data_IF_104415376726
#
_entry.id   IF_104415376726
#
_cell.length_a   1.000
_cell.length_b   1.000
_cell.length_c   1.000
_cell.angle_alpha   90.00
_cell.angle_beta   90.00
_cell.angle_gamma   90.00
#
_symmetry.space_group_name_H-M   'P 1'
#
loop_
_entity.id
_entity.type
_entity.pdbx_description
1 polymer ?
#
# COMPACT_ATOMS: atom_id res chain seq x y z
N UNK A 1 -1.82 40.73 -26.12
CA UNK A 1 -3.29 40.15 -26.72
C UNK A 1 -3.95 38.47 -25.82
N UNK A 2 -4.19 38.83 -24.44
CA UNK A 2 -5.09 38.38 -23.74
C UNK A 2 -6.23 37.43 -23.98
N UNK A 3 -5.83 36.05 -23.98
CA UNK A 3 -7.73 35.16 -23.97
C UNK A 3 -7.01 34.62 -22.58
N UNK A 4 -8.60 34.85 -22.11
CA UNK A 4 -8.52 33.81 -20.46
C UNK A 4 -9.08 32.65 -20.94
N UNK A 5 -8.81 32.01 -20.24
CA UNK A 5 -9.95 30.42 -19.95
C UNK A 5 -10.95 30.70 -19.01
N UNK A 6 -12.02 30.72 -19.64
CA UNK A 6 -13.20 30.51 -18.66
C UNK A 6 -12.94 29.04 -17.73
N UNK A 7 -13.23 28.86 -16.72
CA UNK A 7 -13.81 27.37 -15.90
C UNK A 7 -15.27 27.50 -15.93
N UNK A 8 -16.03 26.31 -16.62
CA UNK A 8 -17.58 25.96 -16.53
C UNK A 8 -17.19 25.18 -15.32
N UNK A 9 -18.38 25.93 -14.24
CA UNK A 9 -18.40 24.20 -12.92
C UNK A 9 -19.77 23.31 -13.99
N UNK A 10 -19.32 21.96 -13.92
CA UNK A 10 -20.59 21.38 -13.78
C UNK A 10 -21.54 20.82 -12.49
N UNK A 11 -23.06 21.40 -12.30
CA UNK A 11 -23.74 21.29 -11.46
C UNK A 11 -24.68 20.04 -12.27
N UNK A 12 -24.25 19.42 -11.71
CA UNK A 12 -25.37 18.00 -11.91
C UNK A 12 -26.66 18.17 -10.97
N UNK A 13 -27.90 18.55 -11.82
CA UNK A 13 -28.87 18.27 -10.48
C UNK A 13 -29.55 16.79 -10.68
N UNK A 14 -29.60 16.21 -9.70
CA UNK A 14 -30.87 14.85 -9.83
C UNK A 14 -32.03 15.60 -8.78
N UNK A 15 -33.01 15.55 -9.62
CA UNK A 15 -34.69 15.75 -9.60
C UNK A 15 -34.66 14.32 -8.68
N UNK A 16 -35.36 14.33 -7.50
CA UNK A 16 -35.99 13.36 -6.35
C UNK A 16 -37.89 13.32 -7.90
N UNK A 17 -37.80 11.82 -7.30
CA UNK A 17 -39.40 12.11 -8.10
C UNK A 17 -39.90 11.70 -6.77
N UNK A 18 -41.52 12.49 -7.47
CA UNK A 18 -42.99 12.61 -6.82
C UNK A 18 -43.40 11.43 -6.34
N UNK A 19 -43.54 11.30 -5.30
CA UNK A 19 -45.20 10.31 -4.79
C UNK A 19 -46.39 10.24 -5.15
N UNK A 20 -46.72 9.54 -6.22
CA UNK A 20 -48.37 8.80 -5.72
C UNK A 20 -48.88 8.36 -7.25
N UNK A 21 -48.83 7.04 -6.91
CA UNK A 21 -49.96 6.15 -7.60
C UNK A 21 -49.65 4.73 -8.25
N UNK A 22 -50.42 3.94 -7.59
CA UNK A 22 -50.27 2.11 -7.69
C UNK A 22 -51.09 2.39 -9.32
N UNK A 23 -49.79 1.08 -9.37
CA UNK A 23 -50.23 0.55 -10.94
C UNK A 23 -49.43 -0.14 -11.36
N UNK A 24 -49.61 -1.84 -11.51
CA UNK A 24 -48.36 -2.87 -11.57
C UNK A 24 -48.62 -2.80 -13.48
N UNK A 25 -47.53 -2.94 -13.73
CA UNK A 25 -47.22 -2.79 -15.01
C UNK A 25 -45.58 -3.58 -15.69
N UNK A 26 -45.21 -4.31 -16.27
CA UNK A 26 -43.54 -4.99 -16.31
C UNK A 26 -43.02 -3.71 -17.03
N UNK A 27 -41.89 -3.12 -16.79
CA UNK A 27 -41.42 -2.15 -17.53
C UNK A 27 -40.08 -2.59 -17.31
N UNK A 28 -39.30 -2.61 -18.53
CA UNK A 28 -38.03 -2.74 -18.51
C UNK A 28 -36.91 -1.61 -18.69
N UNK A 29 -36.71 -0.85 -18.00
CA UNK A 29 -36.24 0.37 -18.12
C UNK A 29 -34.52 0.59 -18.27
N UNK A 30 -34.11 0.91 -19.92
CA UNK A 30 -32.86 0.83 -20.23
C UNK A 30 -32.64 2.09 -20.28
N UNK A 31 -31.25 2.20 -18.91
CA UNK A 31 -30.46 3.66 -18.82
C UNK A 31 -29.27 3.66 -19.83
N UNK A 32 -29.97 4.70 -20.86
CA UNK A 32 -28.38 5.35 -21.79
C UNK A 32 -27.86 6.23 -21.33
N UNK A 33 -26.59 6.16 -20.82
CA UNK A 33 -25.50 7.09 -20.45
C UNK A 33 -24.38 7.15 -21.76
N UNK A 34 -25.32 8.85 -22.29
CA UNK A 34 -24.18 9.51 -23.25
C UNK A 34 -22.44 9.99 -22.73
N UNK A 35 -22.09 9.47 -22.79
CA UNK A 35 -20.50 9.72 -22.85
C UNK A 35 -19.88 10.66 -23.71
N UNK A 36 -20.26 11.85 -23.76
CA UNK A 36 -19.14 13.07 -24.66
C UNK A 36 -18.04 12.48 -24.74
N UNK A 37 -17.47 13.14 -26.09
CA UNK A 37 -16.11 12.67 -26.41
C UNK A 37 -15.20 13.60 -26.03
N UNK A 38 -13.42 12.92 -25.81
CA UNK A 38 -12.72 13.33 -25.91
C UNK A 38 -11.98 13.62 -27.80
N UNK A 39 -11.63 14.63 -28.23
CA UNK A 39 -11.25 14.42 -29.27
C UNK A 39 -10.13 13.83 -29.58
N UNK A 40 -9.20 13.03 -29.93
CA UNK A 40 -8.65 12.49 -31.09
C UNK A 40 -8.52 11.06 -31.66
N UNK A 41 -8.97 11.34 -33.29
CA UNK A 41 -8.76 10.67 -34.50
C UNK A 41 -9.60 9.43 -33.81
N UNK A 42 -10.22 9.02 -34.73
CA UNK A 42 -10.27 7.94 -35.15
C UNK A 42 -10.87 6.66 -34.88
N UNK A 43 -11.55 6.02 -34.27
CA UNK A 43 -12.62 4.49 -34.25
C UNK A 43 -13.87 4.60 -33.88
N UNK A 44 -14.43 3.41 -34.90
CA UNK A 44 -16.33 3.83 -35.26
C UNK A 44 -16.77 3.64 -33.37
N UNK A 45 -17.70 4.20 -33.47
CA UNK A 45 -18.74 4.05 -32.12
C UNK A 45 -19.36 2.16 -32.17
N UNK A 46 -19.37 1.89 -31.37
CA UNK A 46 -19.91 0.43 -30.83
C UNK A 46 -20.48 0.51 -29.70
N UNK A 47 -21.82 0.37 -29.75
CA UNK A 47 -22.66 0.51 -28.12
C UNK A 47 -23.04 -0.38 -27.78
N UNK A 48 -22.38 -1.50 -26.37
CA UNK A 48 -22.48 -2.19 -25.97
C UNK A 48 -23.77 -2.37 -25.01
N UNK A 49 -24.78 -3.07 -25.24
CA UNK A 49 -25.63 -3.57 -24.50
C UNK A 49 -25.78 -4.41 -23.35
N UNK A 50 -26.01 -4.32 -21.96
CA UNK A 50 -26.10 -5.37 -20.84
C UNK A 50 -27.41 -5.58 -20.44
N UNK A 51 -27.45 -7.28 -20.78
CA UNK A 51 -28.80 -7.90 -20.42
C UNK A 51 -28.74 -8.38 -19.48
N UNK A 52 -29.50 -8.02 -18.09
CA UNK A 52 -29.68 -8.72 -16.79
C UNK A 52 -30.63 -9.55 -16.61
N UNK A 53 -30.19 -11.02 -16.89
CA UNK A 53 -31.75 -11.77 -16.40
C UNK A 53 -31.74 -11.91 -14.77
N UNK A 54 -32.90 -11.52 -14.48
CA UNK A 54 -33.54 -11.72 -12.50
C UNK A 54 -34.28 -12.94 -13.15
N UNK A 55 -34.05 -14.24 -12.67
CA UNK A 55 -34.96 -15.61 -12.60
C UNK A 55 -35.47 -15.56 -11.01
N UNK A 56 -36.46 -15.23 -11.17
CA UNK A 56 -37.33 -15.62 -9.67
C UNK A 56 -37.91 -17.06 -9.74
N UNK A 57 -37.52 -17.79 -8.39
CA UNK A 57 -38.12 -19.00 -8.20
C UNK A 57 -39.05 -18.85 -6.96
N UNK A 58 -40.13 -18.98 -6.94
CA UNK A 58 -40.79 -19.38 -6.00
C UNK A 58 -40.92 -20.30 -5.46
N UNK A 59 -40.73 -20.87 -4.46
CA UNK A 59 -41.04 -22.00 -3.90
C UNK A 59 -41.45 -22.02 -1.91
N UNK A 60 -42.54 -21.87 -1.45
CA UNK A 60 -43.08 -22.23 -0.15
C UNK A 60 -43.14 -23.43 0.00
N UNK A 61 -41.97 -24.00 1.14
CA UNK A 61 -41.98 -25.39 1.47
C UNK A 61 -41.85 -25.52 2.88
N UNK A 62 -43.10 -25.56 3.77
CA UNK A 62 -42.86 -25.52 5.39
C UNK A 62 -43.18 -27.15 5.58
N UNK A 63 -41.43 -27.56 6.35
CA UNK A 63 -41.54 -28.99 6.89
C UNK A 63 -41.36 -28.46 8.57
N UNK A 64 -41.69 -28.74 9.26
CA UNK A 64 -41.45 -28.50 10.71
C UNK A 64 -40.20 -29.19 11.21
N UNK A 65 -39.64 -28.57 12.39
CA UNK A 65 -38.56 -29.17 13.27
C UNK A 65 -38.65 -30.75 14.06
N UNK A 66 -37.84 -31.15 14.44
CA UNK A 66 -36.55 -30.85 15.62
C UNK A 66 -35.25 -30.11 15.84
N UNK A 67 -35.43 -29.25 17.65
CA UNK A 67 -33.94 -29.25 17.92
C UNK A 67 -33.28 -29.90 17.89
N UNK A 68 -32.11 -29.19 17.28
CA UNK A 68 -30.30 -29.85 18.27
C UNK A 68 -29.93 -28.08 18.01
N UNK A 69 -29.17 -27.87 19.40
CA UNK A 69 -28.43 -27.19 19.94
C UNK A 69 -27.01 -27.13 18.61
N UNK A 70 -27.10 -26.61 17.51
CA UNK A 70 -25.54 -26.25 17.26
C UNK A 70 -24.72 -25.18 18.15
N UNK A 71 -23.95 -25.78 18.75
CA UNK A 71 -22.69 -25.27 18.95
C UNK A 71 -22.06 -24.50 18.08
N UNK A 72 -21.28 -23.28 18.50
CA UNK A 72 -20.36 -22.75 17.30
C UNK A 72 -19.87 -23.85 16.77
N UNK A 73 -20.25 -23.92 15.13
CA UNK A 73 -18.89 -24.62 14.21
C UNK A 73 -17.65 -23.86 14.39
N UNK A 74 -16.77 -24.80 15.12
CA UNK A 74 -15.38 -24.32 14.72
C UNK A 74 -15.29 -24.73 13.66
N UNK A 75 -14.85 -23.86 12.50
CA UNK A 75 -14.53 -23.66 10.88
C UNK A 75 -13.12 -24.64 11.54
N UNK A 76 -13.43 -26.02 10.84
CA UNK A 76 -11.62 -26.70 10.53
C UNK A 76 -11.03 -26.07 9.64
N UNK A 77 -9.75 -26.16 10.12
CA UNK A 77 -8.71 -25.75 9.27
C UNK A 77 -9.49 -26.21 7.95
N UNK A 78 -9.79 -25.21 6.88
CA UNK A 78 -10.25 -25.77 5.87
C UNK A 78 -8.19 -25.75 5.17
N UNK A 79 -8.45 -27.10 4.93
CA UNK A 79 -6.68 -27.92 3.98
C UNK A 79 -6.35 -26.26 3.25
N UNK A 80 -5.43 -25.77 3.74
CA UNK A 80 -5.02 -24.30 2.66
C UNK A 80 -4.07 -25.27 1.18
N UNK A 81 -4.64 -24.88 -0.03
CA UNK A 81 -3.84 -25.87 -0.90
C UNK A 81 -2.30 -25.13 -0.54
N UNK A 82 -1.33 -26.16 -0.89
CA UNK A 82 -0.03 -25.58 -0.52
C UNK A 82 0.09 -25.50 -1.72
N UNK A 83 0.94 -23.92 -1.65
CA UNK A 83 0.59 -22.70 -2.98
C UNK A 83 1.69 -23.32 -3.96
N UNK A 84 2.61 -23.76 -3.68
CA UNK A 84 3.47 -24.98 -4.26
C UNK A 84 4.04 -26.19 -3.68
N UNK A 85 2.72 -27.47 -4.22
CA UNK A 85 3.36 -28.75 -3.32
C UNK A 85 4.65 -29.61 -3.91
N UNK A 86 4.94 -29.47 -2.45
CA UNK A 86 6.56 -30.16 -2.23
C UNK A 86 7.65 -29.75 -2.23
N UNK A 87 7.68 -28.36 -2.45
CA UNK A 87 8.81 -27.45 -3.21
C UNK A 87 8.69 -26.56 -1.67
N UNK A 88 10.54 -26.54 -1.76
CA UNK A 88 11.25 -26.05 -0.87
C UNK A 88 11.78 -24.52 -1.07
N UNK A 89 10.68 -23.66 -0.30
CA UNK A 89 10.66 -22.05 -0.17
C UNK A 89 11.99 -21.68 0.66
N UNK A 90 12.47 -20.36 0.46
CA UNK A 90 12.76 -19.36 1.46
C UNK A 90 12.76 -18.15 0.91
N UNK A 91 12.88 -17.62 2.03
CA UNK A 91 12.06 -15.86 1.83
C UNK A 91 13.44 -15.55 2.11
N UNK A 92 13.81 -14.02 1.28
CA UNK A 92 14.67 -12.87 1.60
C UNK A 92 14.22 -11.18 2.09
N UNK A 93 14.41 -10.59 2.99
CA UNK A 93 14.31 -9.73 3.14
C UNK A 93 15.18 -8.81 3.86
N UNK A 94 14.90 -7.31 3.23
CA UNK A 94 16.40 -6.59 3.42
C UNK A 94 16.69 -6.34 4.47
N UNK A 95 16.07 -5.96 6.14
CA UNK A 95 16.76 -6.29 7.26
C UNK A 95 15.50 -6.30 8.29
N UNK A 96 15.38 -7.03 9.19
CA UNK A 96 14.69 -6.67 10.50
C UNK A 96 14.91 -5.53 11.54
N UNK A 97 15.20 -4.31 11.35
CA UNK A 97 16.12 -3.44 12.52
C UNK A 97 15.11 -1.97 12.49
N UNK A 98 13.66 -2.25 12.14
CA UNK A 98 12.94 -1.52 12.62
C UNK A 98 11.03 -2.30 12.28
N UNK A 99 10.13 -2.06 12.54
CA UNK A 99 8.85 -2.65 12.15
C UNK A 99 8.07 -1.67 11.68
N UNK A 100 8.02 -1.85 10.15
CA UNK A 100 6.99 -1.21 9.27
C UNK A 100 6.27 -1.83 8.35
N UNK A 101 5.84 -1.01 7.39
CA UNK A 101 5.38 -1.82 6.13
C UNK A 101 5.91 -3.05 5.27
N UNK A 102 7.19 -2.56 4.92
CA UNK A 102 8.09 -3.67 4.21
C UNK A 102 8.13 -5.03 5.17
N UNK A 103 8.36 -4.67 6.64
CA UNK A 103 8.27 -6.19 7.25
C UNK A 103 7.46 -6.63 8.00
N UNK A 104 6.23 -6.20 7.57
CA UNK A 104 4.86 -6.47 7.95
C UNK A 104 4.34 -7.24 6.79
N UNK A 105 4.47 -7.23 5.70
CA UNK A 105 4.72 -7.98 3.84
C UNK A 105 5.83 -9.34 3.95
N UNK A 106 6.94 -9.02 5.13
CA UNK A 106 7.91 -10.01 4.87
C UNK A 106 7.03 -11.06 6.04
N UNK A 107 6.52 -10.46 6.82
CA UNK A 107 5.62 -11.15 7.81
C UNK A 107 4.57 -12.17 7.24
N UNK A 108 4.16 -11.02 6.44
CA UNK A 108 2.83 -12.15 5.33
C UNK A 108 3.32 -13.09 5.05
N UNK A 109 4.64 -12.97 3.92
CA UNK A 109 5.02 -14.19 3.15
C UNK A 109 5.55 -15.09 3.98
N UNK A 110 5.87 -15.14 5.38
CA UNK A 110 6.23 -16.51 6.61
C UNK A 110 5.26 -16.83 6.77
N UNK A 111 4.23 -16.07 7.27
CA UNK A 111 2.47 -16.92 7.20
C UNK A 111 2.20 -17.75 6.13
N UNK A 112 2.62 -17.38 4.96
CA UNK A 112 2.43 -18.21 3.63
C UNK A 112 3.08 -19.61 3.19
N UNK A 113 4.32 -19.40 4.02
CA UNK A 113 5.49 -20.48 4.28
C UNK A 113 6.34 -20.13 5.56
N UNK A 114 5.29 -20.70 6.25
CA UNK A 114 6.31 -21.24 8.23
C UNK A 114 7.21 -21.92 8.12
N UNK A 115 7.68 -22.99 7.33
CA UNK A 115 8.75 -23.51 7.53
C UNK A 115 9.85 -22.92 6.49
N UNK A 116 9.34 -21.65 5.51
CA UNK A 116 10.66 -21.43 5.10
C UNK A 116 11.50 -20.54 5.75
N UNK A 117 12.89 -20.94 5.77
CA UNK A 117 14.07 -20.09 6.13
C UNK A 117 13.86 -18.46 5.89
N UNK A 118 14.64 -17.58 6.52
CA UNK A 118 14.33 -16.20 6.35
C UNK A 118 15.94 -15.39 6.34
N UNK A 119 16.46 -15.43 4.97
CA UNK A 119 17.67 -14.52 4.74
C UNK A 119 17.75 -13.00 4.99
N UNK A 120 18.69 -12.08 5.49
CA UNK A 120 18.21 -10.65 5.68
C UNK A 120 20.27 -10.53 5.70
N UNK A 121 19.61 -9.25 5.40
CA UNK A 121 21.13 -8.33 6.00
C UNK A 121 21.44 -8.02 7.67
N UNK A 122 20.16 -7.94 8.28
CA UNK A 122 20.71 -8.05 10.07
C UNK A 122 19.33 -8.09 10.18
N UNK A 123 19.04 -8.73 11.80
CA UNK A 123 17.62 -8.96 12.51
C UNK A 123 17.95 -8.22 14.15
N UNK A 124 17.15 -7.83 14.46
CA UNK A 124 17.22 -7.41 15.61
C UNK A 124 15.70 -8.47 16.44
N UNK A 125 15.82 -9.41 17.06
CA UNK A 125 14.84 -10.25 17.46
C UNK A 125 13.90 -9.64 19.10
N UNK A 126 14.34 -8.27 18.91
CA UNK A 126 14.19 -7.56 20.46
C UNK A 126 12.70 -6.86 19.67
N UNK A 127 12.62 -6.59 18.27
CA UNK A 127 11.53 -6.16 17.93
C UNK A 127 9.98 -6.80 17.03
N UNK A 128 10.67 -7.86 17.26
CA UNK A 128 10.09 -8.90 16.03
C UNK A 128 8.53 -8.90 16.64
N UNK A 129 7.42 -9.12 16.32
CA UNK A 129 6.21 -9.37 16.88
C UNK A 129 6.22 -11.47 17.27
N UNK A 130 5.24 -11.50 17.74
CA UNK A 130 5.34 -12.99 18.01
C UNK A 130 5.03 -13.79 16.68
N UNK A 131 4.22 -13.26 15.76
CA UNK A 131 3.86 -14.50 14.82
C UNK A 131 5.41 -14.33 13.81
N UNK A 132 6.58 -14.01 14.28
CA UNK A 132 7.88 -14.06 13.16
C UNK A 132 8.73 -14.38 14.58
N UNK A 133 8.36 -15.11 15.86
CA UNK A 133 9.05 -15.38 16.26
C UNK A 133 9.75 -16.84 16.55
N UNK A 134 9.17 -17.79 15.55
CA UNK A 134 9.64 -19.10 15.00
C UNK A 134 10.51 -19.06 13.98
N UNK A 135 10.14 -17.89 13.21
CA UNK A 135 11.33 -17.67 11.67
C UNK A 135 13.04 -18.26 12.21
N UNK A 136 13.79 -19.10 11.16
CA UNK A 136 14.74 -19.03 11.24
C UNK A 136 15.22 -18.16 10.16
N UNK A 137 15.85 -17.12 11.29
CA UNK A 137 16.75 -16.23 10.19
C UNK A 137 18.09 -16.88 9.60
N UNK A 138 18.63 -16.18 8.86
CA UNK A 138 19.75 -17.03 8.36
C UNK A 138 20.51 -15.37 7.60
N UNK A 139 21.17 -14.38 8.57
CA UNK A 139 21.70 -13.21 8.45
C UNK A 139 23.18 -13.10 7.35
N UNK A 140 23.41 -11.56 6.97
CA UNK A 140 24.65 -11.62 6.34
C UNK A 140 25.72 -11.88 7.45
N UNK A 141 27.04 -11.21 7.06
CA UNK A 141 27.89 -10.94 7.46
C UNK A 141 28.33 -9.29 8.30
N UNK A 142 27.01 -8.81 7.97
CA UNK A 142 26.66 -7.42 9.21
C UNK A 142 26.29 -7.60 10.50
N UNK A 143 25.57 -8.95 10.53
CA UNK A 143 24.60 -8.87 11.80
C UNK A 143 25.32 -8.69 12.72
N UNK A 144 26.90 -9.46 12.78
CA UNK A 144 28.46 -9.12 13.97
C UNK A 144 28.88 -7.92 14.04
N UNK A 145 29.00 -6.44 12.83
CA UNK A 145 29.51 -5.83 13.08
C UNK A 145 28.77 -4.50 13.86
N UNK A 146 30.11 -3.61 14.73
CA UNK A 146 29.65 -2.82 15.81
C UNK A 146 27.98 -1.41 14.98
N UNK A 147 27.68 -2.23 16.17
CA UNK A 147 26.28 -1.14 16.14
C UNK A 147 25.40 -2.15 15.72
N UNK A 148 25.61 -3.20 14.74
CA UNK A 148 24.12 -4.08 14.21
C UNK A 148 23.73 -4.71 15.25
N UNK A 149 22.36 -4.94 14.99
CA UNK A 149 21.31 -4.60 14.06
C UNK A 149 20.80 -3.37 14.53
N UNK A 150 21.06 -2.22 15.29
CA UNK A 150 20.37 -1.17 15.90
C UNK A 150 20.22 -0.34 14.50
N UNK A 151 18.57 0.42 14.53
CA UNK A 151 18.28 1.42 13.58
C UNK A 151 19.27 2.65 13.36
N UNK A 152 19.57 2.16 12.18
CA UNK A 152 20.38 3.70 11.51
C UNK A 152 21.71 3.19 11.75
N UNK A 153 22.26 2.31 12.13
CA UNK A 153 23.27 1.43 11.89
C UNK A 153 23.78 1.13 10.36
N UNK A 154 22.67 0.74 9.89
CA UNK A 154 22.88 0.23 8.35
C UNK A 154 23.38 1.60 7.34
N UNK A 155 23.43 3.30 7.89
CA UNK A 155 23.66 4.39 7.22
C UNK A 155 24.99 4.29 7.06
N UNK A 156 26.02 3.94 8.58
CA UNK A 156 27.83 3.58 8.28
C UNK A 156 27.48 2.83 7.77
N UNK A 157 27.19 1.85 7.08
CA UNK A 157 27.90 0.38 6.12
C UNK A 157 26.95 0.95 4.32
N UNK A 158 26.69 1.73 4.33
CA UNK A 158 25.98 2.01 3.23
C UNK A 158 26.43 1.59 1.69
N UNK A 159 28.10 1.64 1.81
CA UNK A 159 29.18 1.04 1.01
C UNK A 159 29.18 -0.42 0.82
N UNK A 160 28.73 -1.21 1.78
CA UNK A 160 28.82 -2.62 2.10
C UNK A 160 27.54 -3.02 1.86
N UNK A 161 26.44 -2.54 1.81
CA UNK A 161 25.15 -3.28 1.90
C UNK A 161 25.12 -3.73 0.53
N UNK A 162 25.09 -3.99 -0.70
CA UNK A 162 25.51 -4.19 -1.75
C UNK A 162 25.99 -6.03 -1.46
N UNK A 163 27.21 -5.68 -0.90
CA UNK A 163 28.27 -6.87 -1.09
C UNK A 163 27.78 -7.87 0.15
N UNK A 164 26.97 -7.57 1.34
CA UNK A 164 26.34 -7.56 1.99
C UNK A 164 24.90 -8.55 1.66
N UNK A 165 24.44 -8.05 0.37
CA UNK A 165 23.19 -8.66 -0.15
C UNK A 165 23.45 -9.75 -0.86
N UNK A 166 24.76 -9.46 -1.51
CA UNK A 166 25.70 -10.72 -2.53
C UNK A 166 26.29 -11.81 -1.45
N UNK A 167 26.26 -11.70 -0.19
CA UNK A 167 26.75 -12.56 0.36
C UNK A 167 25.61 -13.60 0.70
N UNK A 168 24.56 -13.68 0.70
CA UNK A 168 23.31 -14.31 0.72
C UNK A 168 23.56 -14.98 -0.27
N UNK A 169 23.55 -16.24 -0.03
CA UNK A 169 23.45 -17.89 -1.22
C UNK A 169 22.57 -18.36 -0.64
N UNK A 170 21.75 -18.12 -1.70
CA UNK A 170 20.35 -18.69 -1.24
C UNK A 170 19.89 -20.13 -2.25
N UNK A 171 20.59 -21.43 -2.05
CA UNK A 171 20.56 -22.20 -2.97
C UNK A 171 19.55 -23.73 -2.31
N UNK A 172 19.15 -24.63 -3.99
CA UNK A 172 18.68 -25.52 -2.78
C UNK A 172 17.32 -25.83 -2.95
N UNK A 173 16.62 -24.47 -2.81
CA UNK A 173 15.58 -24.14 -3.02
C UNK A 173 14.82 -23.98 -3.99
N UNK A 174 13.43 -24.38 -4.01
CA UNK A 174 12.73 -24.50 -6.31
C UNK A 174 12.05 -23.39 -5.72
N UNK A 175 11.59 -22.15 -4.91
CA UNK A 175 11.25 -20.95 -4.93
C UNK A 175 12.01 -19.95 -4.09
N UNK A 176 12.14 -19.37 -4.21
CA UNK A 176 12.76 -18.15 -3.26
C UNK A 176 12.33 -16.85 -3.99
N UNK A 177 11.36 -15.91 -2.35
CA UNK A 177 10.60 -14.83 -2.37
C UNK A 177 11.15 -13.80 -1.87
N UNK A 178 11.48 -12.69 -2.14
CA UNK A 178 13.06 -11.64 -1.78
C UNK A 178 11.57 -10.31 -1.75
N UNK A 179 11.63 -9.85 -0.71
CA UNK A 179 11.08 -8.62 -0.12
C UNK A 179 11.80 -7.35 -0.28
N UNK A 180 12.04 -6.80 -0.90
CA UNK A 180 12.80 -5.91 -1.41
C UNK A 180 12.56 -4.49 -1.64
N UNK A 181 13.10 -3.50 -0.37
CA UNK A 181 12.77 -1.33 -0.35
C UNK A 181 14.47 -1.67 -1.31
N UNK A 182 15.40 -1.94 -1.30
CA UNK A 182 16.14 -1.60 -1.48
C UNK A 182 17.95 -2.84 -1.84
N UNK A 183 18.08 -3.84 -1.21
CA UNK A 183 18.81 -4.61 -1.22
C UNK A 183 18.82 -6.22 -1.64
N UNK A 184 17.44 -6.67 -0.45
CA UNK A 184 17.16 -8.05 -0.91
C UNK A 184 16.94 -9.24 -1.97
N UNK A 185 17.01 -8.39 -3.21
CA UNK A 185 16.67 -8.58 -4.30
C UNK A 185 18.18 -9.10 -4.81
N UNK A 186 18.92 -8.59 -4.88
CA UNK A 186 20.74 -8.52 -5.13
C UNK A 186 20.95 -9.73 -4.46
N UNK A 187 20.66 -10.55 -3.74
CA UNK A 187 21.04 -11.77 -2.85
C UNK A 187 21.59 -12.78 -4.46
N UNK A 188 22.10 -14.03 -4.03
CA UNK A 188 22.46 -14.76 -5.39
C UNK A 188 21.96 -15.95 -5.04
N UNK A 189 20.68 -16.16 -6.09
CA UNK A 189 19.62 -17.01 -6.09
C UNK A 189 19.41 -16.89 -7.48
N UNK A 190 19.41 -18.79 -7.94
CA UNK A 190 19.16 -18.82 -9.44
C UNK A 190 18.28 -18.37 -9.60
N UNK A 191 18.23 -17.71 -11.42
CA UNK A 191 17.17 -16.84 -11.93
C UNK A 191 15.49 -17.65 -11.57
N UNK A 192 15.56 -18.56 -12.36
CA UNK A 192 14.90 -19.32 -12.53
C UNK A 192 13.72 -19.82 -10.96
N UNK A 193 14.46 -19.56 -10.11
CA UNK A 193 13.78 -20.12 -8.79
C UNK A 193 13.19 -18.59 -8.04
N UNK A 194 13.89 -17.78 -8.27
CA UNK A 194 13.66 -15.25 -7.69
C UNK A 194 12.39 -15.17 -8.42
N UNK A 195 11.71 -15.28 -7.47
CA UNK A 195 10.88 -13.63 -7.64
C UNK A 195 10.86 -12.80 -6.56
N UNK A 196 10.99 -11.74 -7.19
CA UNK A 196 11.07 -10.56 -6.20
C UNK A 196 9.90 -9.33 -6.36
N UNK A 197 9.36 -9.37 -4.91
CA UNK A 197 8.37 -8.28 -4.31
C UNK A 197 9.14 -6.98 -4.05
N UNK A 198 9.27 -6.08 -4.93
CA UNK A 198 9.65 -4.59 -4.85
C UNK A 198 8.57 -4.08 -4.15
N UNK A 199 8.49 -3.02 -3.41
CA UNK A 199 8.21 -2.24 -2.18
C UNK A 199 8.65 -1.21 -3.07
N UNK A 200 10.16 -0.53 -3.11
CA UNK A 200 10.43 0.60 -3.74
C UNK A 200 11.77 -0.11 -4.78
N UNK A 201 12.41 0.48 -5.82
CA UNK A 201 13.70 0.63 -6.14
C UNK A 201 14.42 1.51 -5.08
N UNK A 202 15.73 1.84 -5.13
CA UNK A 202 16.57 2.08 -4.27
C UNK A 202 16.52 3.41 -4.09
N UNK A 203 15.82 4.00 -3.16
CA UNK A 203 15.32 5.77 -3.42
C UNK A 203 16.58 6.56 -3.26
N UNK A 204 17.47 6.11 -2.17
CA UNK A 204 18.27 7.33 -1.50
C UNK A 204 19.98 7.02 -2.62
N UNK A 205 19.79 5.96 -3.86
CA UNK A 205 20.48 5.91 -5.47
C UNK A 205 19.70 6.71 -6.08
N UNK A 206 18.49 6.37 -6.15
CA UNK A 206 17.97 6.95 -7.78
C UNK A 206 17.15 8.67 -6.98
N UNK A 207 16.91 8.72 -6.47
CA UNK A 207 16.07 10.24 -5.74
C UNK A 207 17.12 10.50 -4.36
N UNK A 208 18.10 10.87 -4.58
CA UNK A 208 19.41 11.28 -3.96
C UNK A 208 19.46 12.07 -3.68
N UNK A 209 18.83 13.57 -4.33
CA UNK A 209 18.78 14.94 -3.83
C UNK A 209 17.76 15.09 -2.99
N UNK A 210 16.61 14.67 -3.28
CA UNK A 210 15.13 14.56 -2.51
C UNK A 210 15.71 13.58 -1.03
N UNK A 211 16.29 12.48 -1.19
CA UNK A 211 16.35 11.84 -0.14
C UNK A 211 17.62 12.53 1.03
N UNK A 212 18.32 13.27 0.56
CA UNK A 212 19.43 14.44 1.17
C UNK A 212 19.50 15.27 1.68
N UNK A 213 18.41 16.25 0.73
CA UNK A 213 17.80 17.52 1.23
C UNK A 213 17.94 17.95 2.31
N UNK A 214 17.14 16.82 3.28
CA UNK A 214 16.52 17.36 4.44
C UNK A 214 17.56 15.98 5.56
N UNK A 215 18.69 15.45 5.37
CA UNK A 215 19.45 14.90 6.36
C UNK A 215 20.59 15.89 7.11
N UNK A 216 20.34 15.91 7.93
CA UNK A 216 21.56 16.63 8.25
C UNK A 216 23.04 15.71 8.51
N UNK A 217 23.85 15.87 7.37
CA UNK A 217 24.76 15.54 7.61
C UNK A 217 25.93 16.33 6.88
N UNK A 218 27.43 16.49 7.07
CA UNK A 218 28.48 17.21 6.71
C UNK A 218 28.30 17.19 5.34
N UNK A 219 28.36 18.29 4.81
CA UNK A 219 28.75 18.99 3.49
C UNK A 219 29.31 17.67 2.88
N UNK A 220 30.48 17.56 3.13
CA UNK A 220 31.84 16.80 2.53
C UNK A 220 30.99 14.58 2.74
N UNK A 221 30.41 14.58 3.52
CA UNK A 221 29.46 13.43 3.78
C UNK A 221 28.23 13.45 2.35
N UNK A 222 27.76 14.11 1.76
CA UNK A 222 26.25 14.15 1.29
C UNK A 222 27.26 14.32 -0.06
N UNK A 223 28.69 15.11 0.08
CA UNK A 223 29.22 15.24 -1.68
C UNK A 223 29.87 13.79 -2.00
N UNK A 224 30.58 12.93 -1.08
CA UNK A 224 31.09 11.48 -1.30
C UNK A 224 30.02 10.55 -1.18
N UNK A 225 28.58 10.64 -0.75
CA UNK A 225 27.59 9.63 -1.01
C UNK A 225 27.10 10.05 -2.55
N UNK A 226 27.16 11.49 -3.45
CA UNK A 226 27.04 11.76 -4.45
C UNK A 226 27.87 11.43 -6.09
N UNK A 227 28.98 11.15 -5.28
CA UNK A 227 29.87 10.47 -6.05
C UNK A 227 29.99 8.63 -6.66
N UNK A 228 29.40 7.95 -4.74
CA UNK A 228 28.97 6.44 -4.91
C UNK A 228 27.36 6.47 -5.64
N UNK A 229 26.78 7.50 -6.07
CA UNK A 229 25.46 7.12 -6.46
C UNK A 229 25.31 6.15 -7.57
N UNK A 230 26.18 6.82 -8.94
CA UNK A 230 26.21 6.28 -9.93
C UNK A 230 26.65 4.72 -9.93
N UNK A 231 27.26 4.11 -9.01
CA UNK A 231 27.89 3.02 -8.83
C UNK A 231 26.67 2.12 -8.08
N UNK A 232 25.81 2.58 -6.88
CA UNK A 232 24.86 1.94 -6.40
C UNK A 232 23.49 1.92 -7.23
N UNK A 233 23.60 2.56 -8.40
CA UNK A 233 22.56 2.87 -9.58
C UNK A 233 23.21 1.62 -10.52
N UNK A 234 24.28 1.17 -10.49
CA UNK A 234 24.12 0.62 -11.30
C UNK A 234 24.05 -0.88 -11.29
N UNK A 235 24.39 -1.00 -9.75
CA UNK A 235 24.04 -2.45 -8.62
C UNK A 235 22.78 -2.70 -9.13
N UNK A 236 22.30 -1.60 -8.39
CA UNK A 236 20.29 -1.39 -8.12
C UNK A 236 19.64 -1.85 -9.64
N UNK A 237 20.27 -2.06 -10.58
CA UNK A 237 20.01 -1.98 -12.15
C UNK A 237 20.44 -3.68 -12.98
N UNK A 238 21.40 -4.17 -12.39
CA UNK A 238 21.96 -5.17 -12.46
C UNK A 238 21.69 -6.44 -11.37
N UNK A 239 21.40 -6.32 -10.14
CA UNK A 239 20.47 -6.51 -9.41
C UNK A 239 18.89 -7.07 -9.82
N UNK A 240 18.30 -5.91 -10.23
CA UNK A 240 16.93 -5.87 -10.87
C UNK A 240 16.73 -6.27 -11.47
N UNK A 241 17.65 -6.41 -12.81
CA UNK A 241 17.17 -7.97 -13.64
C UNK A 241 17.36 -9.76 -13.64
N UNK A 242 17.51 -9.34 -12.27
CA UNK A 242 18.33 -11.05 -11.69
C UNK A 242 17.36 -11.88 -11.75
N UNK A 243 15.79 -11.33 -10.94
CA UNK A 243 15.06 -11.89 -10.55
C UNK A 243 14.12 -12.54 -12.02
N UNK A 244 13.72 -13.95 -11.93
CA UNK A 244 12.50 -14.55 -12.93
C UNK A 244 11.59 -13.82 -13.04
N UNK A 245 11.35 -13.36 -11.97
CA UNK A 245 9.79 -12.88 -12.40
C UNK A 245 10.10 -11.34 -10.71
N UNK A 246 8.97 -10.35 -11.14
CA UNK A 246 9.55 -8.87 -10.68
C UNK A 246 7.95 -8.78 -10.19
N UNK A 247 7.45 -8.31 -9.01
CA UNK A 247 6.23 -7.95 -8.56
C UNK A 247 6.41 -6.68 -7.74
N UNK A 248 5.77 -5.42 -7.99
CA UNK A 248 5.48 -4.53 -7.40
C UNK A 248 4.63 -4.38 -6.44
N UNK A 249 4.40 -3.22 -5.43
CA UNK A 249 3.17 -3.23 -4.74
C UNK A 249 2.54 -2.19 -5.09
N UNK A 250 2.54 -1.51 -5.90
CA UNK A 250 1.93 -0.65 -6.73
C UNK A 250 2.42 0.18 -8.05
N UNK A 251 1.60 0.16 -8.48
CA UNK A 251 1.74 1.00 -10.28
C UNK A 251 2.59 2.00 -10.39
N UNK A 252 3.27 2.86 -9.74
CA UNK A 252 4.33 4.02 -9.49
C UNK A 252 5.25 3.16 -9.35
N UNK A 253 5.59 2.29 -8.53
CA UNK A 253 6.94 1.40 -7.78
C UNK A 253 7.27 0.59 -9.34
N UNK A 254 5.69 0.00 -10.10
CA UNK A 254 6.22 -0.81 -11.53
C UNK A 254 6.70 -0.16 -12.51
N UNK A 255 6.29 1.45 -12.68
CA UNK A 255 6.96 2.87 -13.51
C UNK A 255 8.14 2.71 -13.13
N UNK A 256 8.48 2.99 -11.96
CA UNK A 256 9.85 3.03 -11.58
C UNK A 256 10.98 1.86 -12.23
N UNK A 257 10.25 0.78 -11.95
CA UNK A 257 10.97 -0.47 -12.12
C UNK A 257 11.28 -0.48 -13.44
N UNK A 258 10.43 0.12 -14.25
CA UNK A 258 10.56 -0.20 -16.11
C UNK A 258 10.99 1.20 -16.20
N UNK A 259 11.67 2.50 -15.76
CA UNK A 259 12.10 3.57 -15.90
C UNK A 259 13.58 3.08 -15.68
N UNK A 260 14.05 2.25 -14.06
CA UNK A 260 15.04 2.42 -13.33
C UNK A 260 16.01 0.81 -13.51
N UNK A 261 15.45 -0.20 -14.19
CA UNK A 261 16.44 -1.32 -14.25
C UNK A 261 15.46 -2.26 -15.50
N UNK A 262 14.78 -0.97 -16.41
CA UNK A 262 14.33 -1.77 -17.94
C UNK A 262 13.65 -3.04 -17.68
N UNK A 263 12.68 -3.08 -17.04
CA UNK A 263 11.85 -4.29 -16.78
C UNK A 263 10.12 -4.22 -16.06
N UNK A 264 9.45 -4.90 -16.98
CA UNK A 264 8.11 -5.01 -16.86
C UNK A 264 7.84 -5.48 -15.37
N UNK A 265 6.92 -5.42 -14.13
CA UNK A 265 6.54 -5.80 -12.90
C UNK A 265 5.16 -6.20 -12.89
N UNK A 266 4.66 -7.14 -12.59
CA UNK A 266 3.30 -7.29 -11.73
C UNK A 266 2.83 -6.58 -10.76
N UNK A 267 1.75 -6.20 -10.97
CA UNK A 267 1.61 -4.96 -9.74
C UNK A 267 0.63 -5.63 -9.00
N UNK A 268 1.25 -6.27 -7.50
CA UNK A 268 -0.12 -6.99 -6.15
C UNK A 268 0.16 -5.43 -4.92
N UNK A 269 -1.07 -5.41 -4.66
CA UNK A 269 -0.64 -4.37 -3.60
C UNK A 269 -0.42 -5.45 -2.21
N UNK A 270 -0.03 -4.51 -0.84
CA UNK A 270 0.76 -5.05 -0.17
C UNK A 270 -0.50 -5.39 0.84
N UNK A 271 -0.64 -6.54 1.64
CA UNK A 271 -1.70 -7.15 2.19
C UNK A 271 -1.93 -6.04 3.67
N UNK A 272 -2.71 -5.85 3.84
CA UNK A 272 -3.43 -5.15 5.13
C UNK A 272 -4.46 -5.89 5.61
N UNK A 273 -4.33 -6.18 7.01
CA UNK A 273 -5.17 -6.94 7.79
C UNK A 273 -6.22 -6.65 8.46
N UNK A 274 -7.57 -6.43 7.30
CA UNK A 274 -8.82 -5.76 7.04
C UNK A 274 -9.27 -6.43 8.29
N UNK A 275 -9.22 -7.46 8.30
CA UNK A 275 -10.31 -8.34 9.18
C UNK A 275 -10.43 -8.40 10.38
N UNK A 276 -8.52 -7.55 10.80
CA UNK A 276 -8.45 -7.36 12.72
C UNK A 276 -9.20 -5.98 12.52
N UNK A 277 -9.65 -5.30 11.66
CA UNK A 277 -9.60 -3.53 12.01
C UNK A 277 -11.50 -3.86 11.82
N UNK A 278 -11.73 -3.74 12.91
CA UNK A 278 -13.40 -2.97 13.02
C UNK A 278 -14.05 -1.80 12.66
N UNK A 279 -14.76 -1.86 12.42
CA UNK A 279 -15.76 -0.15 11.63
C UNK A 279 -15.99 0.19 12.77
N UNK A 280 -15.37 1.67 12.95
CA UNK A 280 -15.52 2.79 14.10
C UNK A 280 -16.97 3.01 14.16
N UNK A 281 -17.88 3.05 15.53
CA UNK A 281 -18.94 3.70 15.66
C UNK A 281 -18.89 4.64 15.92
N UNK A 282 -17.65 5.50 16.36
CA UNK A 282 -17.71 6.60 17.39
C UNK A 282 -17.90 7.98 16.45
N UNK A 283 -18.58 8.80 17.44
CA UNK A 283 -18.53 10.13 16.61
C UNK A 283 -16.86 10.57 15.81
N UNK A 284 -16.80 10.96 14.61
CA UNK A 284 -15.70 12.14 14.14
C UNK A 284 -15.83 12.81 14.76
N UNK A 285 -13.94 13.60 15.30
CA UNK A 285 -13.86 14.81 15.69
C UNK A 285 -12.56 15.40 15.37
N UNK A 286 -11.81 14.76 14.86
CA UNK A 286 -10.43 15.74 13.89
C UNK A 286 -10.22 14.78 13.15
N UNK A 287 -9.20 15.43 12.21
CA UNK A 287 -7.90 15.01 11.36
C UNK A 287 -7.39 14.48 12.25
N UNK A 288 -6.70 13.21 11.18
CA UNK A 288 -5.54 12.29 12.13
C UNK A 288 -4.00 12.46 10.63
N UNK A 289 -2.92 12.29 10.92
CA UNK A 289 -1.71 11.80 10.44
C UNK A 289 -1.19 10.73 11.09
N UNK A 290 -1.14 10.19 10.48
CA UNK A 290 -0.31 8.46 10.68
C UNK A 290 0.88 7.88 10.08
N UNK A 291 1.91 8.34 10.65
CA UNK A 291 3.16 8.93 9.56
C UNK A 291 4.75 8.69 10.81
N UNK A 292 5.89 7.86 10.41
CA UNK A 292 6.96 8.93 10.58
C UNK A 292 7.04 10.09 10.53
N UNK A 293 7.63 10.91 11.18
CA UNK A 293 7.71 12.07 10.97
C UNK A 293 9.42 12.75 10.41
N UNK A 294 9.23 12.75 9.37
CA UNK A 294 10.43 12.58 8.22
C UNK A 294 9.57 13.79 7.20
N UNK A 295 10.70 14.45 6.58
CA UNK A 295 10.42 15.76 5.64
C UNK A 295 9.30 15.32 4.34
N UNK A 296 10.08 14.18 3.98
CA UNK A 296 9.28 13.64 2.46
C UNK A 296 7.64 13.13 3.21
N UNK A 297 7.49 13.45 4.42
CA UNK A 297 6.22 12.67 4.18
C UNK A 297 5.14 14.40 4.27
N UNK A 298 5.90 15.67 4.35
CA UNK A 298 5.06 16.75 3.87
C UNK A 298 3.56 17.05 5.51
N UNK A 299 4.09 16.32 6.59
CA UNK A 299 3.05 16.93 7.71
C UNK A 299 2.95 18.15 7.85
N UNK A 300 3.92 19.68 7.63
CA UNK A 300 4.02 20.80 7.20
C UNK A 300 2.58 21.22 6.24
N UNK A 301 2.40 20.14 5.30
CA UNK A 301 1.17 20.70 4.87
C UNK A 301 -0.26 20.24 5.68
N UNK A 302 -0.20 19.32 6.06
CA UNK A 302 -1.18 19.03 7.09
C UNK A 302 -1.80 20.11 7.88
N UNK A 303 -0.37 20.39 8.78
CA UNK A 303 -0.92 21.35 10.23
C UNK A 303 -1.04 22.75 9.36
N UNK A 304 -0.49 23.39 8.50
CA UNK A 304 -0.89 24.85 7.56
C UNK A 304 -2.50 24.46 7.32
N UNK A 305 -2.82 23.43 6.38
CA UNK A 305 -3.94 23.14 5.98
C UNK A 305 -5.16 22.84 7.13
N UNK A 306 -4.86 22.41 8.28
CA UNK A 306 -5.70 22.22 9.56
C UNK A 306 -6.11 23.86 10.24
N UNK A 307 -5.09 24.69 10.26
CA UNK A 307 -4.71 25.81 10.55
C UNK A 307 -5.72 26.40 9.61
N UNK A 308 -5.62 26.71 8.39
CA UNK A 308 -6.36 27.46 7.35
C UNK A 308 -7.96 26.66 7.47
N UNK A 309 -8.35 25.63 7.72
CA UNK A 309 -9.51 24.84 7.68
C UNK A 309 -10.69 25.20 8.77
N UNK A 310 -9.59 25.65 9.85
CA UNK A 310 -10.14 25.76 11.23
C UNK A 310 -10.34 24.78 12.04
N UNK A 311 -9.37 23.11 11.32
CA UNK A 311 -10.21 21.94 12.01
C UNK A 311 -8.99 21.27 13.25
N UNK A 312 -9.37 21.11 14.21
CA UNK A 312 -8.28 19.99 14.88
C UNK A 312 -7.60 18.90 14.12
N UNK A 313 -6.30 18.54 14.51
CA UNK A 313 -5.05 17.79 13.78
C UNK A 313 -4.71 17.06 14.95
N UNK A 314 -4.53 15.51 14.62
CA UNK A 314 -4.32 14.63 15.84
C UNK A 314 -2.74 13.60 14.57
N UNK A 315 -2.12 13.98 14.97
CA UNK A 315 -0.50 13.73 14.47
C UNK A 315 0.14 12.38 15.16
N UNK A 316 0.27 10.92 15.03
CA UNK A 316 0.44 10.04 15.36
C UNK A 316 1.78 9.75 15.01
N UNK A 317 3.05 9.05 15.53
CA UNK A 317 4.07 8.99 14.94
C UNK A 317 5.44 9.70 15.67
N UNK A 318 6.09 9.35 15.58
CA UNK A 318 7.81 10.25 15.84
C UNK A 318 8.65 10.23 14.54
N UNK A 319 9.83 10.95 14.70
CA UNK A 319 11.25 10.94 13.94
C UNK A 319 11.55 12.39 14.08
N UNK A 320 12.48 12.10 13.36
CA UNK A 320 13.43 13.41 13.29
C UNK A 320 12.89 15.07 12.86
N UNK A 321 11.82 14.89 12.34
CA UNK A 321 11.52 16.44 11.55
C UNK A 321 10.37 16.67 13.02
N UNK A 322 9.90 16.02 14.14
CA UNK A 322 8.56 16.70 15.21
C UNK A 322 9.42 17.87 15.77
N UNK A 323 10.62 18.23 16.32
CA UNK A 323 10.75 19.51 16.63
C UNK A 323 10.60 20.47 15.35
N UNK A 324 10.42 20.50 14.17
CA UNK A 324 10.68 21.46 13.57
C UNK A 324 8.88 21.37 13.54
N UNK A 325 8.26 20.42 13.17
CA UNK A 325 6.89 20.52 13.07
C UNK A 325 5.94 21.10 14.25
N UNK A 326 6.42 20.82 15.32
CA UNK A 326 5.90 21.25 16.56
C UNK A 326 6.36 22.71 17.00
N UNK A 327 7.07 23.21 16.74
CA UNK A 327 6.96 24.74 15.83
C UNK A 327 6.70 25.67 15.08
N UNK A 328 5.53 24.80 13.90
CA UNK A 328 5.08 25.28 13.09
C UNK A 328 3.64 25.14 13.51
N UNK A 329 3.61 24.03 14.54
CA UNK A 329 1.76 24.03 15.03
C UNK A 329 1.46 25.01 15.82
N UNK A 330 0.04 25.50 15.61
CA UNK A 330 -0.73 25.89 16.39
C UNK A 330 -1.73 25.03 17.35
N UNK A 331 -2.26 25.79 18.30
CA UNK A 331 -2.89 24.97 19.51
C UNK A 331 -4.09 23.92 18.87
N UNK A 332 -4.62 24.06 17.99
CA UNK A 332 -5.05 22.73 17.25
C UNK A 332 -4.57 21.39 16.95
N UNK A 333 -3.06 21.60 16.75
CA UNK A 333 -2.59 20.51 16.56
C UNK A 333 -1.88 19.53 18.02
N UNK A 334 -2.35 18.09 17.84
CA UNK A 334 -1.92 17.27 18.47
C UNK A 334 -0.93 16.46 18.46
N UNK A 335 0.39 16.04 19.16
CA UNK A 335 1.51 15.25 18.80
C UNK A 335 1.01 14.34 19.69
N UNK A 336 1.04 13.02 19.06
CA UNK A 336 0.58 12.09 20.54
C UNK A 336 1.76 10.87 20.79
N UNK A 337 2.81 11.14 19.82
CA UNK A 337 4.03 10.07 19.62
C UNK A 337 3.87 9.00 19.19
N UNK A 338 4.53 7.44 19.52
CA UNK A 338 4.19 6.62 18.99
C UNK A 338 2.91 6.02 19.82
N UNK A 339 2.04 5.39 19.33
CA UNK A 339 0.67 4.47 20.00
C UNK A 339 1.29 3.17 19.99
N UNK A 340 0.23 2.03 20.79
CA UNK A 340 0.12 0.86 20.20
C UNK A 340 -1.00 0.82 19.10
N UNK A 341 -0.90 -0.63 18.85
CA UNK A 341 -1.67 -0.69 17.22
C UNK A 341 -3.43 -0.62 17.65
N UNK A 342 -3.40 -1.11 18.66
CA UNK A 342 -5.49 -0.67 18.96
C UNK A 342 -5.54 0.44 19.40
N UNK A 343 -4.44 1.74 19.93
CA UNK A 343 -5.10 3.19 19.86
C UNK A 343 -4.29 3.46 19.11
N UNK A 344 -4.07 3.19 17.73
CA UNK A 344 -4.08 3.96 16.18
C UNK A 344 -5.30 3.90 15.65
N UNK A 345 -5.63 2.18 15.70
CA UNK A 345 -7.19 2.24 15.02
C UNK A 345 -8.22 2.84 15.46
N UNK A 346 -8.44 2.78 16.87
CA UNK A 346 -9.05 3.97 17.79
C UNK A 346 -8.90 5.82 17.39
N UNK A 347 -7.63 6.02 17.19
CA UNK A 347 -7.49 7.36 16.12
C UNK A 347 -8.58 7.40 15.07
N UNK A 348 -7.52 6.31 14.00
CA UNK A 348 -8.41 6.19 12.90
C UNK A 348 -10.03 6.34 12.56
N UNK A 349 -10.37 5.84 13.58
CA UNK A 349 -12.05 5.32 13.81
C UNK A 349 -12.61 6.31 13.78
N UNK A 350 -12.18 7.52 15.04
CA UNK A 350 -12.58 8.67 15.16
C UNK A 350 -12.20 9.92 14.52
N UNK A 351 -11.36 9.88 13.32
CA UNK A 351 -11.21 11.15 12.70
C UNK A 351 -12.32 11.02 11.76
N UNK A 352 -11.92 12.39 11.34
CA UNK A 352 -12.93 12.54 9.53
C UNK A 352 -12.24 12.19 9.11
N UNK A 353 -11.16 12.41 8.58
CA UNK A 353 -10.49 11.59 7.92
C UNK A 353 -8.67 11.69 8.37
N UNK A 354 -7.99 10.53 7.39
CA UNK A 354 -6.70 10.27 7.35
C UNK A 354 -6.46 11.28 6.29
N UNK A 355 -5.29 12.03 6.76
CA UNK A 355 -4.64 12.92 6.19
C UNK A 355 -3.35 12.56 5.24
N UNK A 356 -2.97 12.36 3.97
CA UNK A 356 -1.89 12.05 3.85
C UNK A 356 -1.12 13.06 2.40
N UNK A 357 -0.86 13.43 3.15
CA UNK A 357 0.12 15.18 2.41
C UNK A 357 1.21 14.55 1.19
N UNK A 358 2.10 13.63 1.94
CA UNK A 358 3.14 13.03 1.21
C UNK A 358 2.97 11.90 0.02
N UNK A 359 3.81 11.82 -0.78
CA UNK A 359 3.14 10.93 -1.49
C UNK A 359 4.49 9.75 -1.30
N UNK A 360 3.23 8.77 -1.28
CA UNK A 360 3.35 7.50 -0.47
C UNK A 360 3.99 6.10 -2.24
N UNK A 361 4.73 5.24 -1.57
CA UNK A 361 4.78 4.13 -2.99
C UNK A 361 3.55 3.39 -2.73
N UNK A 362 2.78 2.79 -1.78
CA UNK A 362 1.39 2.46 -1.82
C UNK A 362 0.40 3.09 -0.74
N UNK A 363 1.01 3.11 0.73
CA UNK A 363 0.60 3.68 1.73
C UNK A 363 -0.47 2.87 2.71
N UNK A 364 -0.36 1.73 3.22
CA UNK A 364 -1.39 0.69 4.06
C UNK A 364 -1.87 1.12 5.13
N UNK A 365 -1.66 2.61 5.35
CA UNK A 365 -2.07 3.25 6.37
C UNK A 365 -3.16 3.62 5.98
N UNK A 366 -3.36 4.23 4.61
CA UNK A 366 -4.64 4.70 3.72
C UNK A 366 -5.79 3.68 3.78
N UNK A 367 -5.25 2.35 3.49
CA UNK A 367 -6.30 0.79 3.69
C UNK A 367 -6.63 0.94 4.80
N UNK A 368 -5.53 0.97 6.10
CA UNK A 368 -5.78 0.95 7.75
C UNK A 368 -7.26 1.81 8.14
N UNK A 369 -7.03 3.06 7.52
CA UNK A 369 -8.16 3.70 7.48
C UNK A 369 -9.47 3.48 7.26
N UNK A 370 -9.61 3.26 5.71
CA UNK A 370 -10.88 2.82 4.98
C UNK A 370 -11.12 1.77 5.58
N UNK A 371 -10.57 0.51 6.52
CA UNK A 371 -11.08 -0.64 7.11
C UNK A 371 -11.71 -0.11 8.40
N UNK A 372 -11.31 0.74 8.95
CA UNK A 372 -11.61 1.53 10.02
C UNK A 372 -13.02 2.23 9.79
N UNK A 373 -13.66 2.14 8.71
CA UNK A 373 -14.22 3.04 7.50
C UNK A 373 -14.34 4.50 7.55
N UNK A 374 -13.28 4.89 8.00
CA UNK A 374 -12.86 6.72 7.68
C UNK A 374 -12.29 6.49 6.81
N UNK A 375 -12.26 7.70 6.18
CA UNK A 375 -11.96 8.59 4.83
C UNK A 375 -10.90 8.98 4.57
N UNK A 376 -10.36 9.11 3.28
CA UNK A 376 -8.35 9.60 3.03
C UNK A 376 -8.73 10.84 2.44
N UNK A 377 -7.60 11.94 2.86
CA UNK A 377 -7.56 13.18 2.01
C UNK A 377 -6.26 12.97 1.51
N UNK A 378 -5.96 12.64 0.35
CA UNK A 378 -4.35 12.39 -0.19
C UNK A 378 -4.00 13.02 -1.37
N UNK A 379 -2.70 13.91 -1.90
CA UNK A 379 -2.50 13.68 -2.88
C UNK A 379 -2.68 13.30 -4.33
N UNK A 380 -3.18 13.57 -5.48
CA UNK A 380 -3.34 12.44 -6.20
C UNK A 380 -1.90 11.96 -7.06
N UNK A 381 -1.38 11.44 -6.20
CA UNK A 381 -0.01 10.70 -6.62
C UNK A 381 0.04 9.73 -6.24
N UNK A 382 0.96 9.53 -6.83
CA UNK A 382 1.85 7.19 -5.53
C UNK A 382 1.04 6.51 -5.91
N UNK A 383 1.22 5.99 -4.89
CA UNK A 383 0.16 4.51 -4.23
C UNK A 383 -1.47 5.14 -4.03
N UNK A 384 -1.52 6.38 -3.49
CA UNK A 384 -2.55 6.57 -3.32
C UNK A 384 -4.03 6.66 -4.59
N UNK A 385 -3.20 6.76 -6.05
CA UNK A 385 -3.93 6.25 -6.98
C UNK A 385 -4.25 4.89 -7.43
N UNK A 386 -3.73 4.15 -6.47
CA UNK A 386 -4.03 2.56 -6.46
C UNK A 386 -5.00 2.34 -5.23
N UNK A 387 -4.90 2.75 -4.26
CA UNK A 387 -5.70 2.11 -2.92
C UNK A 387 -6.88 3.31 -2.27
N UNK A 388 -6.98 4.46 -3.26
CA UNK A 388 -8.26 5.09 -3.10
C UNK A 388 -9.34 5.50 -4.11
N UNK A 389 -10.48 5.57 -3.98
CA UNK A 389 -11.63 5.44 -4.94
C UNK A 389 -12.24 7.57 -4.51
N UNK A 390 -12.01 8.27 -5.47
CA UNK A 390 -12.43 9.49 -4.92
C UNK A 390 -14.03 9.59 -5.02
N UNK A 391 -14.31 10.44 -4.00
CA UNK A 391 -15.62 10.47 -3.92
C UNK A 391 -16.20 9.58 -3.05
N UNK A 392 -15.96 7.83 -3.18
CA UNK A 392 -16.18 6.84 -2.30
C UNK A 392 -15.20 6.47 -0.71
N UNK A 393 -14.04 6.62 -1.36
CA UNK A 393 -13.17 6.43 0.11
C UNK A 393 -12.02 7.49 0.32
N UNK A 394 -12.69 8.89 0.07
CA UNK A 394 -12.05 10.02 0.55
C UNK A 394 -11.48 10.89 -0.71
N UNK A 395 -10.92 12.39 -0.92
CA UNK A 395 -10.37 12.81 -1.35
C UNK A 395 -9.02 13.01 -1.83
N UNK A 396 -9.22 13.28 -3.19
CA UNK A 396 -7.38 13.34 -3.56
C UNK A 396 -7.39 14.72 -4.23
N UNK A 397 -6.61 15.66 -3.84
CA UNK A 397 -6.00 16.65 -4.23
C UNK A 397 -4.99 16.73 -5.32
N UNK A 398 -5.15 17.81 -6.36
CA UNK A 398 -4.19 17.79 -7.75
C UNK A 398 -3.52 18.58 -6.61
N UNK A 399 -3.40 19.67 -6.14
CA UNK A 399 -2.09 20.69 -5.86
C UNK A 399 -1.22 20.02 -4.32
N UNK A 400 0.20 19.84 -4.22
CA UNK A 400 0.74 19.80 -2.98
C UNK A 400 0.79 21.35 -2.54
N UNK A 401 -0.26 21.58 -2.02
CA UNK A 401 -0.13 22.95 -0.97
C UNK A 401 -1.30 22.89 0.11
N UNK A 402 -0.95 23.55 0.86
CA UNK A 402 -1.84 23.84 2.23
C UNK A 402 -3.65 24.15 2.11
N UNK A 403 -3.09 25.03 0.85
CA UNK A 403 -4.72 25.39 0.51
C UNK A 403 -5.55 24.50 0.06
N UNK A 404 -4.88 23.58 -0.96
CA UNK A 404 -5.63 22.44 -1.66
C UNK A 404 -6.21 21.90 -1.05
N UNK A 405 -5.02 21.05 0.90
CA UNK A 405 -5.57 20.31 1.78
C UNK A 405 -6.49 21.15 2.29
N UNK A 406 -6.24 22.25 2.62
CA UNK A 406 -7.71 22.87 3.54
C UNK A 406 -9.09 23.04 2.82
N UNK A 407 -9.23 22.79 1.31
CA UNK A 407 -10.34 23.18 0.43
C UNK A 407 -10.59 21.02 0.82
N UNK A 408 -9.79 20.31 0.67
CA UNK A 408 -10.54 19.11 0.90
C UNK A 408 -10.66 18.58 2.23
N UNK A 409 -10.12 19.32 3.50
CA UNK A 409 -10.11 19.22 4.68
C UNK A 409 -12.15 19.52 4.86
N UNK A 410 -12.31 20.75 4.39
CA UNK A 410 -13.69 20.96 4.10
C UNK A 410 -14.79 20.40 3.24
N UNK A 411 -14.08 20.04 1.97
CA UNK A 411 -15.47 19.22 1.17
C UNK A 411 -15.46 17.61 1.98
N UNK A 412 -14.76 17.27 2.76
CA UNK A 412 -14.65 15.64 4.09
C UNK A 412 -15.54 16.20 5.08
N UNK A 413 -15.56 17.71 5.18
CA UNK A 413 -17.04 17.69 6.53
C UNK A 413 -18.07 18.02 5.82
N UNK A 414 -18.21 18.38 5.09
CA UNK A 414 -19.32 18.72 4.00
C UNK A 414 -20.12 17.57 3.48
N UNK A 415 -19.14 16.26 3.32
CA UNK A 415 -20.20 15.43 2.15
C UNK A 415 -20.62 14.61 3.69
N UNK A 416 -21.31 13.30 3.10
CA UNK A 416 -21.62 12.51 3.97
C UNK A 416 -20.70 11.04 3.37
N UNK A 417 -20.27 10.25 4.50
CA UNK A 417 -19.35 9.59 4.14
C UNK A 417 -19.77 7.96 4.83
N UNK A 418 -20.10 6.87 3.82
CA UNK A 418 -20.46 5.77 4.03
C UNK A 418 -19.47 4.71 4.54
N UNK A 419 -19.74 4.64 6.30
CA UNK A 419 -18.54 3.93 6.77
C UNK A 419 -18.46 2.31 6.54
N UNK A 420 -19.96 1.49 5.88
CA UNK A 420 -19.29 0.27 5.24
C UNK A 420 -19.19 0.36 3.68
N UNK A 421 -19.61 1.12 2.91
CA UNK A 421 -19.22 1.49 1.50
C UNK A 421 -17.74 1.41 1.48
N UNK A 422 -17.03 2.32 2.27
CA UNK A 422 -14.80 2.59 2.59
C UNK A 422 -14.57 1.47 3.47
N UNK A 423 -14.97 1.03 3.86
CA UNK A 423 -15.27 -1.02 4.45
C UNK A 423 -14.78 -1.59 3.36
N UNK A 424 -15.82 -1.69 3.07
CA UNK A 424 -16.13 -2.64 1.80
C UNK A 424 -15.00 -2.67 0.78
N UNK A 425 -14.43 -1.45 0.21
CA UNK A 425 -13.25 -0.99 -0.74
C UNK A 425 -12.11 -1.56 -0.34
N UNK A 426 -11.81 -1.48 0.61
CA UNK A 426 -10.48 -1.74 1.78
C UNK A 426 -10.21 -3.75 1.65
N UNK A 427 -11.45 -4.28 2.02
CA UNK A 427 -11.85 -5.28 1.53
C UNK A 427 -10.35 -6.04 0.20
N UNK A 428 -10.29 -5.62 -1.03
CA UNK A 428 -9.28 -5.31 -2.20
C UNK A 428 -7.95 -5.76 -1.35
N UNK A 429 -7.54 -5.15 -0.51
CA UNK A 429 -5.83 -5.47 -0.27
C UNK A 429 -5.83 -6.12 1.21
N UNK A 430 -6.90 -6.93 1.08
CA UNK A 430 -7.12 -8.00 2.72
C UNK A 430 -5.64 -8.90 2.83
N UNK A 431 -5.58 -9.50 3.75
CA UNK A 431 -4.71 -10.30 3.52
C UNK A 431 -4.71 -11.42 2.62
N UNK A 432 -5.97 -11.83 2.67
CA UNK A 432 -6.94 -12.85 1.82
C UNK A 432 -6.74 -12.63 0.15
N UNK A 433 -6.82 -11.43 0.23
CA UNK A 433 -6.33 -10.92 -1.76
C UNK A 433 -5.61 -11.12 -2.28
N UNK A 434 -4.29 -10.18 -1.19
CA UNK A 434 -2.62 -10.53 -1.30
C UNK A 434 -2.51 -12.47 -1.58
N UNK A 435 -2.70 -13.08 -0.97
CA UNK A 435 -2.51 -14.72 -1.08
C UNK A 435 -2.62 -15.08 -2.11
N UNK A 436 -4.38 -14.63 -2.56
CA UNK A 436 -4.88 -15.36 -3.89
C UNK A 436 -4.13 -14.38 -5.18
N UNK A 437 -3.86 -13.23 -4.91
CA UNK A 437 -3.28 -12.49 -5.91
C UNK A 437 -1.26 -13.38 -6.16
N UNK A 438 -1.05 -13.16 -4.70
CA UNK A 438 0.18 -13.91 -5.15
C UNK A 438 0.49 -15.45 -5.76
N UNK A 439 -0.42 -16.44 -5.51
CA UNK A 439 -0.68 -17.76 -5.43
C UNK A 439 -0.86 -17.34 -7.44
N UNK A 440 -2.04 -16.78 -7.78
CA UNK A 440 -2.35 -16.51 -9.21
C UNK A 440 -0.40 -15.91 -10.02
N UNK A 441 -0.34 -15.21 -9.79
CA UNK A 441 1.68 -14.71 -10.24
C UNK A 441 2.32 -16.21 -10.26
N UNK A 442 2.02 -16.68 -9.08
CA UNK A 442 3.59 -17.73 -8.58
C UNK A 442 2.65 -18.96 -9.59
N UNK A 443 1.47 -19.50 -9.88
CA UNK A 443 1.50 -20.45 -10.82
C UNK A 443 1.74 -19.88 -12.43
N UNK A 444 1.15 -19.29 -12.75
CA UNK A 444 1.39 -18.07 -14.17
C UNK A 444 2.93 -18.44 -14.42
N UNK A 445 3.84 -18.18 -13.22
CA UNK A 445 5.15 -18.15 -13.41
C UNK A 445 5.69 -19.61 -13.83
N UNK A 446 4.80 -20.44 -12.91
CA UNK A 446 5.66 -21.82 -12.92
C UNK A 446 5.28 -22.58 -14.44
N UNK A 447 3.84 -22.53 -14.71
CA UNK A 447 3.48 -22.69 -16.09
C UNK A 447 3.79 -21.94 -17.21
N UNK A 448 4.89 -20.64 -16.94
CA UNK A 448 5.43 -20.50 -18.35
C UNK A 448 6.96 -20.95 -18.14
N UNK A 449 7.46 -21.89 -17.21
CA UNK A 449 8.50 -22.92 -17.01
C UNK A 449 9.57 -21.51 -16.39
N UNK A 450 9.30 -20.61 -15.80
CA UNK A 450 10.16 -20.25 -14.49
C UNK A 450 10.77 -18.96 -15.56
N UNK A 451 10.44 -19.02 -17.08
CA UNK A 451 10.47 -17.88 -17.61
C UNK A 451 10.54 -16.48 -17.70
N UNK A 452 11.06 -15.80 -17.56
CA UNK A 452 11.32 -14.09 -17.49
C UNK A 452 9.56 -14.27 -18.64
N UNK A 453 8.39 -13.49 -17.51
CA UNK A 453 7.27 -12.89 -17.99
C UNK A 453 7.55 -11.64 -18.32
N UNK A 454 7.36 -11.00 -19.59
CA UNK A 454 7.48 -10.23 -20.79
C UNK A 454 6.48 -8.65 -20.41
N UNK A 455 5.29 -9.54 -20.19
CA UNK A 455 4.34 -9.24 -20.40
C UNK A 455 2.85 -9.78 -19.72
N UNK A 456 3.36 -9.16 -18.30
CA UNK A 456 1.79 -9.61 -17.05
C UNK A 456 1.31 -7.61 -17.03
N UNK A 457 0.20 -8.11 -18.15
CA UNK A 457 -0.88 -6.86 -18.39
C UNK A 457 -1.56 -7.71 -16.90
N UNK A 458 -1.63 -7.25 -15.27
CA UNK A 458 -2.75 -7.38 -14.68
C UNK A 458 -3.41 -6.42 -14.41
N UNK A 459 -4.96 -6.76 -14.87
CA UNK A 459 -5.95 -5.85 -14.38
C UNK A 459 -6.02 -5.94 -13.38
N UNK A 460 -6.13 -4.87 -12.17
CA UNK A 460 -7.08 -5.16 -10.99
C UNK A 460 -8.83 -5.44 -11.59
N UNK A 461 -9.17 -7.07 -10.89
CA UNK A 461 -10.46 -7.65 -11.11
C UNK A 461 -11.51 -7.00 -9.80
#
# INVERSE_FOLDING_TARGET
MLRRNAVIPIHARIAAPNRDTFGMEDETRVCTVALGRPRYVGFAAGSVVFAFRRSAQTGVGRIAGPGAEEGPVRMSALEQPRLVPDSRVALVHDSFTQWGGAERVAAAFHRMFPEAPVYTLAVNRAILPSEMADAEFRTSFLQDWPGMPALGAFKRYLPLLPRAAESLRVEGFDLVISSSSAFAHGAQIPTRNHVAYIHNTMRFAWDYGDYMRDVAWPGLVKAAGRIAVPTLQAWDRAAGRRPGMVIANSRVVAERIGKRWGRTAAVLPPPVDVEAIGVSLRPRRYFCVVSRLVPYKRIDLAIAAAAQAGERLVVVGDGPDRPRLRALAGPQVAFVGWVSEAEKLRILGEAHALVMPGVEDFGMVSVEANAAGTPVLAQAAGGALDSQQPGVTGVLTAADSPEAFAAGMREIRAASWDRSVIRAHSERFSTRAFRLGMTRNLRQWQESGGERLVDARFQFA
#
